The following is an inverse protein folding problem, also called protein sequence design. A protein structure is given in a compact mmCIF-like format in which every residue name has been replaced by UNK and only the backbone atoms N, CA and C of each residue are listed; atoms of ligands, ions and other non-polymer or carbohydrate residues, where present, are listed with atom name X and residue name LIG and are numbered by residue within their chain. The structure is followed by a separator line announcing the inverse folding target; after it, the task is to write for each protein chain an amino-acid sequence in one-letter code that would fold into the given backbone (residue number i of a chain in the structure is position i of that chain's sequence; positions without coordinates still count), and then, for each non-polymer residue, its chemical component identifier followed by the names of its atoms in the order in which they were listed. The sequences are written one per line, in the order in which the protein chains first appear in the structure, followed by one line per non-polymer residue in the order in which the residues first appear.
data_IF_212602126300
#
_entry.id   IF_212602126300
#
_cell.length_a   1.000
_cell.length_b   1.000
_cell.length_c   1.000
_cell.angle_alpha   90.00
_cell.angle_beta   90.00
_cell.angle_gamma   90.00
#
_symmetry.space_group_name_H-M   'P 1'
#
loop_
_entity.id
_entity.type
_entity.pdbx_description
1 polymer ?
#
# COMPACT_ATOMS: atom_id res chain seq x y z
N UNK A 1 -22.63 -2.77 13.28
CA UNK A 1 -21.32 -3.17 14.36
C UNK A 1 -20.95 -3.89 13.49
N UNK A 2 -19.59 -4.13 13.13
CA UNK A 2 -18.73 -5.44 12.44
C UNK A 2 -17.77 -6.17 13.39
N UNK A 3 -17.66 -7.36 13.66
CA UNK A 3 -16.84 -8.15 14.32
C UNK A 3 -15.71 -9.02 13.57
N UNK A 4 -14.49 -8.27 13.30
CA UNK A 4 -13.60 -8.44 12.49
C UNK A 4 -12.90 -9.89 12.74
N UNK A 5 -12.38 -10.42 11.65
CA UNK A 5 -11.59 -12.14 12.11
C UNK A 5 -10.98 -12.01 13.41
N UNK A 6 -10.02 -11.00 13.75
CA UNK A 6 -9.48 -10.54 14.93
C UNK A 6 -10.10 -10.61 16.22
N UNK A 7 -11.38 -10.60 16.01
CA UNK A 7 -12.43 -10.40 17.23
C UNK A 7 -12.61 -9.13 17.74
N UNK A 8 -12.20 -7.62 17.28
CA UNK A 8 -11.84 -6.33 17.41
C UNK A 8 -13.59 -5.98 16.43
N UNK A 9 -14.27 -5.49 17.83
CA UNK A 9 -15.62 -4.07 16.97
C UNK A 9 -14.90 -3.29 16.31
N UNK A 10 -15.66 -3.36 14.82
CA UNK A 10 -15.58 -1.71 14.24
C UNK A 10 -16.78 -1.21 13.91
N UNK A 11 -16.84 0.06 14.20
CA UNK A 11 -18.18 0.83 14.24
C UNK A 11 -17.77 1.60 12.49
N UNK A 12 -18.53 0.91 11.74
CA UNK A 12 -18.75 1.20 10.40
C UNK A 12 -17.38 2.00 9.75
N UNK A 13 -17.41 2.47 9.20
CA UNK A 13 -16.31 2.81 8.07
C UNK A 13 -14.87 4.02 8.52
N UNK A 14 -15.87 4.57 9.68
CA UNK A 14 -14.46 5.51 10.67
C UNK A 14 -13.44 4.42 11.29
N UNK A 15 -14.56 3.14 12.36
CA UNK A 15 -13.89 2.49 12.92
C UNK A 15 -12.94 1.78 12.46
N UNK A 16 -12.92 0.99 10.96
CA UNK A 16 -12.25 0.24 10.04
C UNK A 16 -11.04 1.40 9.86
N UNK A 17 -11.20 2.52 9.51
CA UNK A 17 -9.64 3.47 8.63
C UNK A 17 -9.13 3.45 10.31
N UNK A 18 -9.28 3.89 11.05
CA UNK A 18 -8.86 3.73 12.66
C UNK A 18 -7.96 2.73 12.81
N UNK A 19 -8.80 1.71 12.91
CA UNK A 19 -7.93 0.19 12.88
C UNK A 19 -6.94 -0.18 11.81
N UNK A 20 -7.13 0.28 10.53
CA UNK A 20 -6.31 -0.04 9.98
C UNK A 20 -4.80 0.82 9.91
N UNK A 21 -4.92 2.35 10.87
CA UNK A 21 -3.87 3.10 11.00
C UNK A 21 -2.78 2.64 12.23
N UNK A 22 -4.05 1.88 13.12
CA UNK A 22 -3.44 1.61 14.46
C UNK A 22 -2.57 0.53 14.06
N UNK A 23 -3.46 -0.77 14.02
CA UNK A 23 -2.98 -1.86 14.17
C UNK A 23 -2.41 -2.81 12.82
N UNK A 24 -2.96 -2.07 11.86
CA UNK A 24 -2.25 -2.49 10.28
C UNK A 24 -1.65 -1.62 8.82
N UNK A 25 -1.39 -1.19 9.85
CA UNK A 25 -0.63 0.51 8.66
C UNK A 25 0.74 0.09 7.90
N UNK A 26 1.35 -0.75 7.97
CA UNK A 26 2.03 -1.38 7.15
C UNK A 26 1.37 -2.38 5.81
N UNK A 27 0.99 -3.21 6.52
CA UNK A 27 -0.52 -4.06 5.79
C UNK A 27 -1.08 -2.71 4.43
N UNK A 28 -1.66 -2.24 5.30
CA UNK A 28 -1.87 -1.11 4.84
C UNK A 28 -1.10 -0.72 3.24
N UNK A 29 -0.10 -0.04 3.69
CA UNK A 29 1.35 0.40 2.88
C UNK A 29 1.22 -0.53 1.88
N UNK A 30 1.52 -1.60 2.11
CA UNK A 30 2.07 -2.56 0.58
C UNK A 30 1.01 -2.82 -0.10
N UNK A 31 -0.10 -2.92 0.74
CA UNK A 31 -1.40 -3.16 -0.22
C UNK A 31 -1.69 -2.04 -1.38
N UNK A 32 -2.19 -1.12 -0.48
CA UNK A 32 -1.73 0.26 -1.42
C UNK A 32 -0.81 0.52 -2.49
N UNK A 33 0.38 0.10 -1.95
CA UNK A 33 1.58 0.20 -3.29
C UNK A 33 1.57 -0.94 -4.42
N UNK A 34 1.10 -2.07 -3.83
CA UNK A 34 0.80 -2.78 -4.99
C UNK A 34 -0.27 -2.49 -5.71
N UNK A 35 -1.39 -2.29 -4.72
CA UNK A 35 -2.64 -1.98 -6.32
C UNK A 35 -1.79 -0.90 -6.98
N UNK A 36 -1.54 0.77 -6.28
CA UNK A 36 -1.01 1.32 -7.42
C UNK A 36 0.00 1.05 -8.68
N UNK A 37 0.64 0.04 -7.77
CA UNK A 37 2.23 0.12 -9.20
C UNK A 37 1.44 -1.41 -10.24
N UNK A 38 0.13 -2.01 -9.70
CA UNK A 38 -0.55 -3.06 -10.68
C UNK A 38 -1.29 -2.20 -11.79
N UNK A 39 -2.11 -0.96 -11.01
CA UNK A 39 -2.42 0.09 -12.21
C UNK A 39 -1.76 0.77 -13.07
N UNK A 40 -0.67 1.44 -12.59
CA UNK A 40 0.53 2.11 -12.91
C UNK A 40 1.23 1.44 -14.19
N UNK A 41 1.49 0.35 -14.21
CA UNK A 41 2.17 -0.88 -14.87
C UNK A 41 1.20 -1.32 -15.79
N UNK A 42 -0.06 -1.77 -15.67
CA UNK A 42 -1.48 -1.87 -16.28
C UNK A 42 -0.93 -3.59 -16.57
N UNK A 43 -0.28 -4.08 -15.80
CA UNK A 43 0.05 -5.60 -15.63
C UNK A 43 -0.37 -6.30 -14.19
N UNK A 44 -0.28 -7.65 -14.03
CA UNK A 44 -0.10 -8.18 -13.15
C UNK A 44 1.16 -8.36 -12.59
N UNK A 45 1.46 -7.96 -11.47
CA UNK A 45 2.21 -8.05 -10.84
C UNK A 45 3.08 -9.51 -10.77
N UNK A 46 3.76 -9.99 -10.63
CA UNK A 46 4.55 -11.07 -10.56
C UNK A 46 5.96 -10.93 -9.06
N UNK A 47 6.57 -12.53 -8.76
CA UNK A 47 7.73 -12.74 -8.33
C UNK A 47 8.90 -11.54 -8.06
N UNK A 48 8.95 -11.36 -9.16
CA UNK A 48 10.36 -9.90 -9.57
C UNK A 48 9.91 -9.00 -8.91
N UNK A 49 8.74 -8.48 -9.11
CA UNK A 49 8.39 -7.29 -8.52
C UNK A 49 8.17 -6.96 -7.09
N UNK A 50 8.29 -8.36 -6.67
CA UNK A 50 8.21 -7.91 -4.76
C UNK A 50 9.17 -7.25 -4.21
N UNK A 51 10.98 -6.77 -4.97
CA UNK A 51 11.39 -6.16 -4.61
C UNK A 51 11.29 -4.69 -4.71
N UNK A 52 10.28 -4.40 -6.03
CA UNK A 52 10.03 -3.03 -6.28
C UNK A 52 9.27 -2.76 -5.25
N UNK A 53 8.35 -3.75 -4.71
CA UNK A 53 7.39 -3.28 -3.68
C UNK A 53 7.57 -2.90 -2.59
N UNK A 54 8.45 -3.19 -2.15
CA UNK A 54 9.14 -3.66 -0.85
C UNK A 54 10.12 -2.42 -0.89
N UNK A 55 10.34 -2.04 -1.61
CA UNK A 55 11.51 -0.93 -1.67
C UNK A 55 10.31 0.58 -1.92
N UNK A 56 9.91 0.39 -2.36
CA UNK A 56 8.67 1.70 -2.57
C UNK A 56 7.15 1.28 -1.22
N UNK A 57 7.07 0.68 -0.84
CA UNK A 57 6.43 0.43 0.19
C UNK A 57 7.35 1.34 1.63
N UNK A 58 8.56 0.51 1.86
CA UNK A 58 9.51 1.06 2.55
C UNK A 58 9.39 3.09 2.53
N UNK A 59 9.45 3.41 1.37
CA UNK A 59 9.53 4.98 1.01
C UNK A 59 8.56 5.54 1.53
N UNK A 60 7.44 4.67 1.12
CA UNK A 60 6.11 5.04 1.58
C UNK A 60 5.97 5.46 3.02
N UNK A 61 6.19 4.16 3.66
CA UNK A 61 6.18 4.42 4.66
C UNK A 61 7.15 5.32 5.81
N UNK A 62 8.27 5.53 5.21
CA UNK A 62 9.50 7.05 5.15
C UNK A 62 8.67 8.38 5.04
N UNK A 63 8.00 8.39 3.82
CA UNK A 63 7.51 9.75 3.43
C UNK A 63 6.20 9.80 4.21
N UNK A 64 5.80 9.46 5.35
CA UNK A 64 4.38 9.38 6.51
C UNK A 64 3.41 9.11 5.88
N UNK A 65 3.81 8.45 4.80
CA UNK A 65 2.25 7.83 3.84
C UNK A 65 1.74 8.28 3.15
N UNK A 66 2.50 10.16 2.66
CA UNK A 66 2.36 10.70 1.83
C UNK A 66 1.89 10.00 0.48
N UNK A 67 0.31 10.20 -0.26
CA UNK A 67 0.02 9.47 -1.56
C UNK A 67 0.98 10.38 -2.28
N UNK A 68 0.89 11.39 -1.97
CA UNK A 68 1.79 12.20 -3.21
C UNK A 68 3.17 12.35 -3.69
N UNK A 69 3.76 11.58 -2.71
CA UNK A 69 5.47 11.19 -2.52
C UNK A 69 5.36 9.70 -3.23
N UNK A 70 4.60 8.82 -2.81
CA UNK A 70 4.21 7.47 -3.67
C UNK A 70 4.10 7.47 -5.01
N UNK A 71 3.13 8.11 -5.54
CA UNK A 71 2.65 8.24 -6.83
C UNK A 71 4.54 8.75 -7.37
N UNK A 72 5.11 9.96 -7.23
CA UNK A 72 5.93 10.14 -7.72
C UNK A 72 7.26 9.42 -7.58
N UNK A 73 7.30 7.77 -6.33
CA UNK A 73 8.26 7.23 -6.38
C UNK A 73 8.02 6.00 -7.29
N UNK A 74 6.61 5.76 -7.87
CA UNK A 74 6.02 4.76 -8.61
C UNK A 74 6.70 5.23 -10.03
N UNK A 75 6.26 6.48 -10.56
CA UNK A 75 7.00 6.80 -11.65
C UNK A 75 8.60 6.88 -11.70
N UNK A 76 9.25 7.57 -10.73
CA UNK A 76 10.84 7.32 -10.82
C UNK A 76 10.90 5.77 -10.79
N UNK A 77 10.23 4.71 -10.22
CA UNK A 77 10.55 3.53 -10.57
C UNK A 77 11.34 2.97 -11.49
N UNK A 78 12.54 1.82 -11.34
CA UNK A 78 12.84 1.17 -12.98
C UNK A 78 12.07 0.51 -13.34
N UNK A 79 10.97 -0.09 -12.79
CA UNK A 79 10.11 -1.04 -13.25
C UNK A 79 8.66 -0.37 -13.96
N UNK A 80 9.00 0.75 -13.13
CA UNK A 80 7.58 2.03 -14.30
C UNK A 80 8.12 2.29 -15.77
N UNK A 81 9.57 2.85 -15.48
CA UNK A 81 10.58 3.51 -16.51
C UNK A 81 10.89 2.38 -17.76
N UNK A 82 11.36 1.16 -17.16
CA UNK A 82 11.54 -0.23 -18.06
C UNK A 82 10.60 -0.60 -18.61
N UNK A 83 8.98 0.42 -18.78
CA UNK A 83 8.23 -0.75 -19.35
C UNK A 83 8.41 -0.28 -20.99
#
# INVERSE_FOLDING_TARGET
KATLPNGKKVEGIAGLKKHLLEDRREQFARAFTTKLLTYALGRRLELIDEKSINDLTSKFIESDYRIKNLIHLVVTSKTFQSK
#
